data_IF_922093968025
#
_entry.id   IF_922093968025
#
_cell.length_a   1.000
_cell.length_b   1.000
_cell.length_c   1.000
_cell.angle_alpha   90.00
_cell.angle_beta   90.00
_cell.angle_gamma   90.00
#
_symmetry.space_group_name_H-M   'P 1'
#
loop_
_entity.id
_entity.type
_entity.pdbx_description
1 polymer ?
#
# COMPACT_ATOMS: atom_id res chain seq x y z
N UNK A 1 10.97 -11.62 11.80
CA UNK A 1 10.32 -10.07 11.71
C UNK A 1 9.22 -9.75 13.14
N UNK A 2 9.55 -9.16 13.67
CA UNK A 2 9.15 -8.19 14.67
C UNK A 2 7.83 -7.28 14.10
N UNK A 3 6.70 -7.21 14.22
CA UNK A 3 5.83 -6.25 13.67
C UNK A 3 5.84 -5.03 14.88
N UNK A 4 6.00 -3.51 14.50
CA UNK A 4 6.09 -2.78 15.68
C UNK A 4 4.69 -1.78 15.54
N UNK A 5 4.24 -0.94 16.40
CA UNK A 5 3.38 -0.27 16.75
C UNK A 5 3.84 1.16 15.85
N UNK A 6 3.06 1.77 15.00
CA UNK A 6 3.08 3.11 14.34
C UNK A 6 2.66 3.95 15.30
N UNK A 7 3.35 5.17 15.86
CA UNK A 7 2.50 6.08 16.55
C UNK A 7 1.96 6.84 16.16
N UNK A 8 0.42 6.87 16.68
CA UNK A 8 -0.63 7.55 16.29
C UNK A 8 -0.89 9.36 16.22
N UNK A 9 0.23 10.17 16.64
CA UNK A 9 0.34 11.05 16.93
C UNK A 9 1.68 11.72 16.68
N UNK A 10 1.79 12.96 15.60
CA UNK A 10 0.66 13.41 15.11
C UNK A 10 0.07 12.39 13.97
N UNK A 11 -0.58 12.85 13.35
CA UNK A 11 -1.73 12.41 12.09
C UNK A 11 -0.70 13.40 11.14
N UNK A 12 -0.10 12.11 10.16
CA UNK A 12 0.67 12.54 8.74
C UNK A 12 -0.74 13.87 7.97
N UNK A 13 0.55 14.97 7.74
CA UNK A 13 0.21 16.44 7.11
C UNK A 13 -0.06 15.65 6.01
N UNK A 14 0.61 14.70 5.05
CA UNK A 14 0.60 14.32 3.59
C UNK A 14 0.97 12.90 3.63
N UNK A 15 0.53 12.19 2.80
CA UNK A 15 1.00 10.75 2.33
C UNK A 15 0.99 10.67 0.82
N UNK A 16 2.02 10.41 0.20
CA UNK A 16 2.02 10.02 -1.27
C UNK A 16 2.29 8.53 -1.39
N UNK A 17 2.04 8.04 -2.38
CA UNK A 17 2.71 6.46 -2.56
C UNK A 17 2.69 6.29 -4.14
N UNK A 18 3.73 5.97 -4.36
CA UNK A 18 3.85 5.18 -5.79
C UNK A 18 4.53 3.86 -5.69
N UNK A 19 3.63 3.48 -6.93
CA UNK A 19 4.01 2.33 -7.61
C UNK A 19 5.48 1.89 -8.18
N UNK A 20 6.21 1.43 -7.76
CA UNK A 20 7.56 0.96 -8.65
C UNK A 20 7.76 -0.31 -9.04
N UNK A 21 7.58 -0.29 -10.98
CA UNK A 21 7.70 -1.18 -11.73
C UNK A 21 8.87 -1.29 -12.22
N UNK A 22 9.73 -1.71 -11.96
CA UNK A 22 11.38 -2.15 -12.54
C UNK A 22 10.75 -2.77 -13.91
N UNK A 23 11.32 -1.43 -14.69
CA UNK A 23 11.56 -2.40 -16.41
C UNK A 23 12.95 -1.97 -17.06
N UNK A 24 13.48 -2.70 -17.96
CA UNK A 24 14.32 -2.73 -18.72
C UNK A 24 14.32 -2.52 -19.79
N UNK A 25 14.71 -0.97 -20.05
CA UNK A 25 14.10 -0.96 -21.94
C UNK A 25 15.74 -0.75 -22.62
N UNK A 26 15.73 -1.50 -23.93
CA UNK A 26 17.04 -1.27 -24.63
C UNK A 26 16.28 -1.06 -25.80
N UNK A 27 17.14 -0.20 -26.67
CA UNK A 27 16.59 0.43 -27.87
C UNK A 27 18.11 -0.08 -28.93
N UNK A 28 17.46 -0.11 -30.26
CA UNK A 28 18.65 -0.65 -30.95
C UNK A 28 18.76 0.24 -31.69
N UNK A 29 20.65 0.24 -32.04
CA UNK A 29 21.26 1.84 -32.32
C UNK A 29 21.39 2.05 -34.04
N UNK A 30 20.96 0.32 -34.69
CA UNK A 30 20.68 0.74 -35.97
C UNK A 30 19.37 1.23 -36.32
N UNK A 31 18.70 0.44 -35.39
CA UNK A 31 16.84 0.08 -36.16
C UNK A 31 16.09 1.19 -35.30
N UNK A 32 16.57 1.43 -34.42
CA UNK A 32 15.76 2.40 -33.78
C UNK A 32 14.45 1.62 -32.67
N UNK A 33 14.76 0.47 -32.62
CA UNK A 33 13.55 -0.46 -32.26
C UNK A 33 13.72 -0.38 -30.77
N UNK A 34 12.53 -0.45 -29.87
CA UNK A 34 12.77 -0.46 -28.58
C UNK A 34 12.21 -1.75 -27.68
N UNK A 35 12.61 -2.34 -27.34
CA UNK A 35 11.93 -3.56 -26.40
C UNK A 35 12.29 -3.18 -24.96
N UNK A 36 11.18 -3.28 -24.23
CA UNK A 36 10.80 -3.00 -22.71
C UNK A 36 10.22 -4.16 -22.13
N UNK A 37 11.05 -5.02 -21.61
CA UNK A 37 11.11 -6.23 -20.58
C UNK A 37 10.61 -5.43 -18.78
N UNK A 38 9.22 -5.31 -18.95
CA UNK A 38 8.77 -5.12 -17.70
C UNK A 38 9.16 -6.66 -16.22
N UNK A 39 9.78 -5.90 -15.16
CA UNK A 39 9.35 -6.88 -14.36
C UNK A 39 8.05 -7.04 -13.34
N UNK A 40 8.00 -8.31 -14.06
CA UNK A 40 6.34 -8.78 -13.01
C UNK A 40 5.97 -8.49 -11.43
N UNK A 41 7.67 -7.55 -10.64
CA UNK A 41 7.25 -7.73 -9.33
C UNK A 41 7.83 -6.04 -9.64
N UNK A 42 6.47 -5.78 -8.98
CA UNK A 42 6.36 -4.10 -8.14
C UNK A 42 6.32 -4.18 -6.56
N UNK A 43 6.90 -2.91 -6.39
CA UNK A 43 6.46 -2.44 -4.51
C UNK A 43 5.68 -1.22 -5.05
N UNK A 44 5.10 -0.83 -3.47
CA UNK A 44 4.66 0.12 -3.07
C UNK A 44 5.64 1.36 -2.30
N UNK A 45 6.02 2.11 -2.69
CA UNK A 45 6.53 3.31 -2.18
C UNK A 45 5.78 4.15 -1.01
N UNK A 46 6.04 4.22 0.13
CA UNK A 46 5.29 6.07 0.81
C UNK A 46 6.21 6.57 1.01
N UNK A 47 5.39 7.68 0.93
CA UNK A 47 6.63 9.07 1.84
C UNK A 47 5.54 9.62 2.54
N UNK A 48 5.41 9.67 3.70
CA UNK A 48 4.70 10.15 4.81
C UNK A 48 5.53 11.63 4.99
N UNK A 49 4.67 12.23 5.29
CA UNK A 49 5.02 13.62 5.71
C UNK A 49 4.16 13.97 6.72
N UNK A 50 5.27 14.45 8.28
CA UNK A 50 4.91 14.85 9.20
C UNK A 50 4.90 16.29 9.79
N UNK A 51 4.07 16.67 10.25
CA UNK A 51 3.64 18.18 10.95
C UNK A 51 4.54 17.96 12.37
N UNK A 52 5.37 19.26 12.52
CA UNK A 52 6.37 19.42 13.65
C UNK A 52 5.81 18.24 14.91
N UNK A 53 6.41 17.60 15.44
CA UNK A 53 6.32 16.98 16.76
C UNK A 53 6.41 17.43 17.97
N UNK A 54 5.57 18.14 18.60
CA UNK A 54 5.44 18.68 19.29
C UNK A 54 5.15 18.11 21.16
N UNK A 55 5.77 18.05 21.89
CA UNK A 55 5.80 17.44 23.58
C UNK A 55 6.72 16.45 23.62
N UNK A 56 7.38 16.13 24.83
CA UNK A 56 8.53 15.02 25.20
C UNK A 56 7.76 13.47 25.15
N UNK A 57 6.59 13.45 25.15
CA UNK A 57 5.95 12.49 24.77
C UNK A 57 5.76 11.80 23.35
N UNK A 58 5.77 12.25 22.76
CA UNK A 58 5.56 12.33 21.27
C UNK A 58 6.48 12.23 20.65
N UNK A 59 7.57 13.18 20.95
CA UNK A 59 9.57 13.07 20.76
C UNK A 59 9.73 11.79 21.06
N UNK A 60 9.45 11.30 21.97
CA UNK A 60 10.32 10.30 22.71
C UNK A 60 9.72 8.55 22.01
N UNK A 61 8.15 8.89 21.51
CA UNK A 61 7.23 7.70 20.66
C UNK A 61 8.26 7.61 19.86
N UNK A 62 8.07 8.65 18.95
CA UNK A 62 8.97 8.42 17.62
C UNK A 62 10.25 7.75 17.52
N UNK A 63 11.25 8.58 18.58
CA UNK A 63 12.41 7.91 18.54
C UNK A 63 12.22 6.54 18.65
N UNK A 64 11.22 6.24 19.85
CA UNK A 64 11.55 4.21 19.87
C UNK A 64 11.19 3.91 18.82
N UNK A 65 10.34 4.13 18.11
CA UNK A 65 9.57 3.68 16.81
C UNK A 65 11.15 3.80 15.92
N UNK A 66 11.75 4.89 15.69
CA UNK A 66 12.59 4.56 14.88
C UNK A 66 13.79 3.82 15.11
N UNK A 67 13.67 3.33 16.69
CA UNK A 67 14.72 2.97 16.59
C UNK A 67 14.65 0.96 17.13
N UNK A 68 13.35 0.86 17.58
CA UNK A 68 12.69 -0.49 16.98
C UNK A 68 12.71 -1.07 15.58
N UNK A 69 12.60 0.12 14.80
CA UNK A 69 12.57 -0.09 13.69
C UNK A 69 13.96 -0.36 12.85
N UNK A 70 14.73 -0.44 13.07
CA UNK A 70 16.33 -0.69 12.68
C UNK A 70 16.18 -0.71 11.55
N UNK A 71 15.94 0.11 10.75
CA UNK A 71 16.17 0.34 9.30
C UNK A 71 15.17 -0.20 8.87
N UNK A 72 15.21 -0.97 7.66
CA UNK A 72 14.89 -2.51 7.05
C UNK A 72 14.39 -3.77 7.98
N UNK A 73 14.65 -4.15 9.11
CA UNK A 73 15.15 -4.79 10.00
C UNK A 73 13.70 -5.81 10.32
N UNK A 74 12.33 -4.53 10.84
CA UNK A 74 11.14 -5.11 11.48
C UNK A 74 10.25 -4.36 10.76
N UNK A 75 8.89 -4.59 10.54
CA UNK A 75 8.05 -4.62 9.73
C UNK A 75 6.80 -3.61 10.76
N UNK A 76 6.07 -2.83 10.20
CA UNK A 76 5.26 -1.87 10.95
C UNK A 76 3.69 -1.86 10.01
N UNK A 77 2.86 -1.56 10.25
CA UNK A 77 1.59 -1.04 9.41
C UNK A 77 1.48 0.01 10.05
N UNK A 78 0.89 0.83 8.23
CA UNK A 78 0.55 2.28 8.44
C UNK A 78 -0.56 2.35 7.56
N UNK A 79 -1.73 2.88 8.21
CA UNK A 79 -3.09 3.25 7.48
C UNK A 79 -2.31 3.86 5.68
N UNK A 80 -3.37 3.32 4.88
CA UNK A 80 -2.87 3.11 3.36
C UNK A 80 -3.46 5.38 3.30
N UNK A 81 -4.65 5.13 3.71
CA UNK A 81 -5.01 6.90 3.62
C UNK A 81 -5.57 7.37 4.75
N UNK A 82 -5.60 8.56 4.78
CA UNK A 82 -6.18 9.14 6.23
C UNK A 82 -7.62 9.54 6.61
N UNK A 83 -8.00 9.28 5.00
CA UNK A 83 -9.49 8.73 4.93
C UNK A 83 -9.49 8.05 4.94
N UNK A 84 -10.73 6.99 5.95
CA UNK A 84 -11.42 5.81 5.56
C UNK A 84 -11.99 5.83 4.22
N UNK A 85 -11.92 5.10 3.39
CA UNK A 85 -12.47 4.76 1.88
C UNK A 85 -13.34 4.43 1.39
N UNK A 86 -13.41 3.51 2.65
CA UNK A 86 -15.25 2.69 2.74
C UNK A 86 -15.97 2.85 3.87
N UNK A 87 -16.87 2.63 4.94
CA UNK A 87 -17.84 2.33 5.26
C UNK A 87 -18.60 1.03 5.72
N UNK A 88 -18.16 0.07 4.53
CA UNK A 88 -18.52 -1.19 4.75
C UNK A 88 -18.73 -1.98 6.07
N UNK A 89 -19.94 -2.14 6.65
CA UNK A 89 -19.91 -3.50 7.58
C UNK A 89 -20.18 -4.56 7.04
N UNK A 90 -19.78 -4.78 5.74
CA UNK A 90 -19.32 -6.57 5.77
C UNK A 90 -17.82 -6.45 5.26
N UNK A 91 -17.97 -7.78 5.84
CA UNK A 91 -16.58 -8.78 5.95
C UNK A 91 -16.15 -9.54 4.52
N UNK A 92 -15.92 -9.02 3.48
CA UNK A 92 -15.43 -9.89 2.35
C UNK A 92 -15.13 -11.07 2.69
N UNK A 93 -15.07 -11.65 1.55
CA UNK A 93 -14.12 -12.84 1.52
C UNK A 93 -13.45 -13.72 0.28
N UNK A 94 -12.53 -13.72 0.05
CA UNK A 94 -11.87 -14.20 -1.57
C UNK A 94 -12.33 -15.49 -1.66
N UNK A 95 -13.04 -15.49 -2.70
CA UNK A 95 -14.06 -16.63 -2.96
C UNK A 95 -13.46 -17.52 -3.87
N UNK A 96 -12.54 -19.04 -3.42
CA UNK A 96 -12.27 -19.73 -3.80
C UNK A 96 -10.02 -19.76 -3.62
N UNK A 97 -9.68 -20.86 -3.88
CA UNK A 97 -8.15 -20.62 -3.63
C UNK A 97 -7.52 -20.72 -5.23
N UNK A 98 -6.05 -20.24 -4.97
CA UNK A 98 -5.59 -20.35 -6.09
C UNK A 98 -5.87 -19.50 -7.30
N UNK A 99 -6.14 -18.03 -6.64
CA UNK A 99 -6.79 -17.33 -7.74
C UNK A 99 -5.69 -16.38 -8.14
N UNK A 100 -5.97 -16.01 -9.46
CA UNK A 100 -4.11 -15.40 -10.54
C UNK A 100 -4.80 -14.98 -11.24
N UNK A 101 -3.78 -13.39 -12.03
CA UNK A 101 -4.06 -13.09 -12.70
C UNK A 101 -4.55 -11.79 -11.89
N UNK A 102 -5.39 -10.84 -12.57
CA UNK A 102 -5.80 -9.17 -12.41
C UNK A 102 -7.42 -9.01 -11.76
N UNK A 103 -8.00 -10.30 -11.73
CA UNK A 103 -9.23 -10.39 -11.39
C UNK A 103 -9.63 -11.24 -10.24
N UNK A 104 -9.88 -10.71 -9.35
CA UNK A 104 -10.12 -11.30 -8.09
C UNK A 104 -11.87 -11.54 -7.97
N UNK A 105 -12.10 -13.20 -7.20
CA UNK A 105 -13.19 -13.10 -7.14
C UNK A 105 -13.74 -13.14 -5.60
N UNK A 106 -14.46 -12.53 -4.89
CA UNK A 106 -14.80 -11.81 -3.47
C UNK A 106 -16.37 -12.07 -3.14
N UNK A 107 -16.60 -12.76 -2.32
CA UNK A 107 -18.28 -13.06 -2.13
C UNK A 107 -18.64 -12.00 -0.31
N UNK A 108 -19.68 -11.72 0.09
CA UNK A 108 -19.66 -10.90 1.40
C UNK A 108 -20.00 -10.11 1.07
N UNK A 109 -20.14 -9.38 -0.33
CA UNK A 109 -20.34 -7.64 -0.19
C UNK A 109 -21.90 -7.93 0.18
N UNK A 110 -22.43 -6.39 0.17
CA UNK A 110 -23.75 -5.53 0.28
C UNK A 110 -24.81 -5.97 -1.14
N UNK A 111 -25.80 -6.82 -1.05
CA UNK A 111 -26.62 -6.61 -2.21
C UNK A 111 -26.42 -5.45 -3.33
N UNK A 112 -26.25 -4.86 -4.47
CA UNK A 112 -26.31 -4.12 -5.19
C UNK A 112 -26.31 -2.45 -4.63
N UNK A 113 -24.72 -2.83 -3.76
CA UNK A 113 -24.07 -1.81 -3.66
C UNK A 113 -22.98 -1.35 -4.29
N UNK A 114 -22.33 -0.71 -4.56
CA UNK A 114 -20.78 -0.22 -5.11
C UNK A 114 -20.17 -0.01 -4.20
N UNK A 115 -19.25 -0.86 -3.47
CA UNK A 115 -19.07 -0.41 -2.20
C UNK A 115 -17.57 -0.33 -2.55
N UNK A 116 -16.74 -0.55 -3.54
CA UNK A 116 -15.52 0.40 -3.68
C UNK A 116 -15.41 0.69 -5.03
N UNK A 117 -14.94 1.75 -5.38
CA UNK A 117 -14.59 1.89 -7.03
C UNK A 117 -13.02 2.20 -7.27
N UNK A 118 -13.09 2.04 -8.61
CA UNK A 118 -11.44 1.87 -9.14
C UNK A 118 -10.65 3.20 -8.57
N UNK A 119 -9.27 3.11 -8.41
CA UNK A 119 -8.67 4.01 -7.84
C UNK A 119 -8.39 3.94 -6.07
N UNK A 120 -9.36 3.31 -5.89
CA UNK A 120 -9.27 2.42 -4.05
C UNK A 120 -8.09 1.60 -3.88
N UNK A 121 -7.88 1.55 -2.75
CA UNK A 121 -6.77 0.79 -2.18
C UNK A 121 -7.31 -0.68 -1.35
N UNK A 122 -6.83 -1.41 -1.81
CA UNK A 122 -7.27 -2.89 -0.86
C UNK A 122 -6.22 -3.37 -0.21
N UNK A 123 -6.54 -4.40 0.85
CA UNK A 123 -4.87 -4.92 1.32
C UNK A 123 -5.31 -6.48 1.54
N UNK A 124 -4.75 -7.29 1.05
CA UNK A 124 -4.95 -8.77 0.56
C UNK A 124 -3.58 -9.51 0.90
N UNK A 125 -3.72 -10.18 1.93
CA UNK A 125 -2.48 -10.92 2.39
C UNK A 125 -1.45 -10.37 2.37
N UNK A 126 -1.35 -9.02 3.53
CA UNK A 126 -0.46 -8.13 3.83
C UNK A 126 0.10 -7.71 2.20
N UNK A 127 -0.43 -7.81 0.98
CA UNK A 127 0.10 -6.94 -0.13
C UNK A 127 -1.10 -5.52 -0.57
N UNK A 128 -0.44 -4.55 -0.70
CA UNK A 128 -1.70 -3.37 -1.44
C UNK A 128 -1.45 -3.63 -2.58
N UNK A 129 -2.68 -3.87 -2.81
CA UNK A 129 -3.24 -3.43 -4.17
C UNK A 129 -4.44 -2.10 -4.16
N UNK A 130 -4.37 -1.72 -5.89
CA UNK A 130 -5.19 -0.32 -5.82
C UNK A 130 -6.07 -0.99 -6.98
N UNK A 131 -7.36 -0.95 -7.22
CA UNK A 131 -8.51 -1.45 -7.80
C UNK A 131 -8.46 -0.63 -9.22
N UNK A 132 -8.49 -1.22 -10.54
CA UNK A 132 -8.41 -0.63 -11.43
C UNK A 132 -9.70 -0.59 -12.00
N UNK A 133 -10.49 -1.05 -11.67
CA UNK A 133 -11.73 -1.66 -12.30
C UNK A 133 -12.52 -1.79 -11.09
N UNK A 134 -14.22 -1.69 -11.46
CA UNK A 134 -14.87 -1.76 -10.46
C UNK A 134 -15.67 -2.73 -10.75
#
# INVERSE_FOLDING_TARGET
>A
MATITYPSTPKPSGMSWKLVMPAQTNVSEWTGRRQTIASGRGWWECQITLPPIVGTTNVNAWRSFIAKARGRANDFQIPVDPIAQSASASTPLVNGASQTGRTLATDGWPVSTTVLVAGQYVTINNQLLQLTEN
#
